data_IF_940469176785
#
_entry.id   IF_940469176785
#
_cell.length_a   1.000
_cell.length_b   1.000
_cell.length_c   1.000
_cell.angle_alpha   90.00
_cell.angle_beta   90.00
_cell.angle_gamma   90.00
#
_symmetry.space_group_name_H-M   'P 1'
#
loop_
_entity.id
_entity.type
_entity.pdbx_description
1 polymer ?
#
# COMPACT_ATOMS: atom_id res chain seq x y z
N UNK A 1 29.98 15.07 -15.12
CA UNK A 1 28.60 13.82 -15.05
C UNK A 1 27.98 14.06 -13.71
N UNK A 2 26.94 14.54 -13.42
CA UNK A 2 25.90 14.51 -12.25
C UNK A 2 25.93 13.05 -11.67
N UNK A 3 25.89 13.05 -10.44
CA UNK A 3 26.08 11.40 -10.11
C UNK A 3 23.98 11.64 -10.24
N UNK A 4 23.89 10.68 -10.37
CA UNK A 4 22.40 10.19 -10.70
C UNK A 4 21.50 9.38 -9.16
N UNK A 5 22.72 8.66 -8.18
CA UNK A 5 22.64 8.10 -7.45
C UNK A 5 21.59 9.05 -6.15
N UNK A 6 20.57 8.54 -6.40
CA UNK A 6 19.34 8.49 -5.34
C UNK A 6 19.68 7.60 -3.79
N UNK A 7 19.51 7.92 -2.80
CA UNK A 7 19.73 7.46 -1.51
C UNK A 7 18.21 7.56 -0.74
N UNK A 8 17.71 6.52 -0.23
CA UNK A 8 16.33 6.49 0.42
C UNK A 8 16.85 5.68 1.93
N UNK A 9 16.29 6.39 2.64
CA UNK A 9 16.19 5.79 4.65
C UNK A 9 15.75 4.78 4.43
N UNK A 10 14.75 4.44 3.42
CA UNK A 10 13.99 2.83 3.41
C UNK A 10 13.24 2.77 2.17
N UNK A 11 13.16 1.44 2.25
CA UNK A 11 12.59 0.97 0.61
C UNK A 11 11.51 -0.19 1.14
N UNK A 12 10.57 0.46 0.94
CA UNK A 12 9.08 -0.74 1.13
C UNK A 12 8.85 -1.61 0.10
N UNK A 13 8.71 -3.11 0.03
CA UNK A 13 8.59 -4.15 -1.36
C UNK A 13 7.66 -4.70 -1.45
N UNK A 14 6.54 -4.72 -1.62
CA UNK A 14 5.20 -5.63 -1.39
C UNK A 14 3.55 -5.41 -2.73
N UNK A 15 2.91 -6.20 -2.47
CA UNK A 15 1.61 -6.20 -3.54
C UNK A 15 1.05 -5.10 -2.63
N UNK A 16 0.18 -4.36 -3.81
CA UNK A 16 -0.79 -3.32 -3.57
C UNK A 16 -1.82 -4.64 -3.12
N UNK A 17 -2.73 -4.81 -2.17
CA UNK A 17 -4.14 -5.46 -1.88
C UNK A 17 -5.21 -4.59 -1.98
N UNK A 18 -6.29 -4.87 -2.26
CA UNK A 18 -7.37 -4.77 -2.72
C UNK A 18 -7.97 -5.46 -1.22
N UNK A 19 -8.44 -4.68 -0.24
CA UNK A 19 -9.32 -5.32 1.04
C UNK A 19 -10.29 -5.06 1.21
N UNK A 20 -10.94 -6.33 1.04
CA UNK A 20 -12.45 -6.60 1.94
C UNK A 20 -12.46 -6.74 3.41
N UNK A 21 -13.17 -5.64 3.83
CA UNK A 21 -13.50 -5.76 5.45
C UNK A 21 -14.82 -6.22 5.61
N UNK A 22 -15.44 -7.02 5.87
CA UNK A 22 -16.68 -7.74 6.61
C UNK A 22 -16.50 -7.83 8.49
N UNK A 23 -16.97 -7.29 8.93
CA UNK A 23 -17.39 -7.02 9.83
C UNK A 23 -18.91 -6.61 10.72
N UNK A 24 -18.88 -7.32 12.07
CA UNK A 24 -21.06 -6.66 12.26
C UNK A 24 -20.55 -5.04 12.14
N UNK A 25 -20.29 -4.16 11.47
CA UNK A 25 -20.34 -2.57 11.01
C UNK A 25 -20.70 -3.01 9.84
N UNK A 26 -20.89 -4.09 8.72
CA UNK A 26 -21.04 -3.68 7.55
C UNK A 26 -19.56 -4.47 6.80
N UNK A 27 -19.51 -3.58 5.44
CA UNK A 27 -19.00 -4.30 4.36
C UNK A 27 -18.08 -2.97 4.02
N UNK A 28 -16.81 -3.11 3.95
CA UNK A 28 -15.93 -2.14 3.20
C UNK A 28 -14.55 -2.48 2.31
N UNK A 29 -14.18 -1.51 1.33
CA UNK A 29 -13.29 -1.87 0.53
C UNK A 29 -12.12 -0.69 0.77
N UNK A 30 -10.69 -1.18 1.24
CA UNK A 30 -9.96 -0.42 1.39
C UNK A 30 -8.44 -0.53 0.76
N UNK A 31 -7.73 0.49 0.45
CA UNK A 31 -6.09 0.69 0.22
C UNK A 31 -5.39 -0.08 0.87
N UNK A 32 -5.12 -1.49 0.67
CA UNK A 32 -3.96 -2.13 2.05
C UNK A 32 -2.53 -2.08 1.42
N UNK A 33 -2.00 -3.10 1.90
CA UNK A 33 -0.74 -3.62 1.65
C UNK A 33 0.46 -2.77 2.31
N UNK A 34 1.14 -3.97 3.11
CA UNK A 34 2.19 -3.43 4.15
C UNK A 34 2.74 -2.73 3.51
N UNK A 35 3.09 -2.50 2.07
CA UNK A 35 4.29 -1.06 1.57
C UNK A 35 3.32 0.23 1.85
N UNK A 36 1.72 -0.16 1.31
CA UNK A 36 1.39 1.06 1.45
C UNK A 36 1.23 2.12 3.04
N UNK A 37 1.04 1.10 3.72
CA UNK A 37 0.64 1.68 5.27
C UNK A 37 2.37 2.44 5.94
N UNK A 38 3.13 1.43 5.57
CA UNK A 38 4.85 1.57 5.61
C UNK A 38 5.02 2.92 4.79
N UNK A 39 5.56 3.10 3.57
CA UNK A 39 5.15 3.90 2.64
C UNK A 39 4.79 5.57 3.06
N UNK A 40 3.16 5.31 3.34
CA UNK A 40 2.94 6.48 4.19
C UNK A 40 3.02 7.09 5.88
N UNK A 41 3.73 5.84 6.31
CA UNK A 41 4.34 6.66 7.69
C UNK A 41 5.51 7.42 7.99
N UNK A 42 6.46 5.96 7.28
CA UNK A 42 7.70 7.04 6.97
C UNK A 42 8.04 8.47 6.36
N UNK A 43 6.96 8.45 4.89
CA UNK A 43 7.30 9.25 4.31
C UNK A 43 6.87 10.70 5.59
N UNK A 44 6.11 10.87 5.75
CA UNK A 44 5.03 11.44 6.78
C UNK A 44 6.22 12.27 8.29
N UNK A 45 7.27 11.12 8.53
CA UNK A 45 7.85 11.03 9.31
C UNK A 45 9.15 11.69 8.81
N UNK A 46 9.14 12.45 7.77
CA UNK A 46 10.35 12.97 7.08
C UNK A 46 11.60 12.38 6.42
N UNK A 47 11.41 10.76 6.06
CA UNK A 47 12.35 10.15 5.53
C UNK A 47 12.36 10.11 4.21
N UNK A 48 13.43 9.80 3.54
CA UNK A 48 13.36 9.72 1.65
C UNK A 48 13.06 8.35 1.94
N UNK A 49 11.81 8.15 0.89
CA UNK A 49 11.02 6.77 0.71
C UNK A 49 11.40 6.48 -0.94
N UNK A 50 11.69 4.98 -0.93
CA UNK A 50 11.49 4.35 -2.22
C UNK A 50 10.05 3.75 -1.84
N UNK A 51 9.13 3.46 -2.61
CA UNK A 51 8.11 2.32 -2.60
C UNK A 51 8.17 1.15 -3.95
N UNK A 52 8.22 -0.18 -4.14
CA UNK A 52 8.43 -0.91 -4.98
C UNK A 52 6.75 -1.65 -5.02
N UNK A 53 5.78 -2.11 -5.93
CA UNK A 53 4.37 -2.39 -5.62
C UNK A 53 4.19 -3.00 -7.33
N UNK A 54 3.46 -3.48 -7.03
CA UNK A 54 2.82 -4.31 -8.54
C UNK A 54 0.75 -4.21 -8.20
N UNK A 55 0.33 -3.62 -9.33
CA UNK A 55 -1.78 -3.49 -8.86
C UNK A 55 -2.12 -3.77 -10.29
N UNK A 56 -3.56 -3.50 -10.68
CA UNK A 56 -3.99 -3.46 -11.87
C UNK A 56 -4.04 -1.81 -12.06
N UNK A 57 -4.55 -1.70 -13.49
CA UNK A 57 -4.78 -0.50 -14.21
C UNK A 57 -5.47 0.00 -13.13
N UNK A 58 -6.45 -0.03 -12.48
CA UNK A 58 -7.73 0.59 -12.10
C UNK A 58 -7.29 1.44 -11.09
N UNK A 59 -6.52 0.33 -10.43
CA UNK A 59 -6.16 0.82 -8.80
C UNK A 59 -4.91 1.87 -8.64
N UNK A 60 -4.11 2.10 -9.83
CA UNK A 60 -3.32 3.24 -9.99
C UNK A 60 -4.10 4.40 -9.27
N UNK A 61 -4.30 4.95 -8.71
CA UNK A 61 -4.73 6.22 -8.29
C UNK A 61 -4.23 5.91 -6.59
N UNK A 62 -3.80 4.84 -5.96
CA UNK A 62 -2.96 4.71 -4.57
C UNK A 62 -1.29 5.27 -4.91
N UNK A 63 -1.08 4.47 -6.37
CA UNK A 63 0.20 5.13 -6.60
C UNK A 63 0.28 6.70 -6.88
N UNK A 64 -0.67 7.61 -7.08
CA UNK A 64 -0.75 8.90 -7.19
C UNK A 64 -0.67 9.99 -6.05
N UNK A 65 -1.90 9.12 -5.17
CA UNK A 65 -1.56 9.40 -3.66
C UNK A 65 -0.34 9.26 -3.26
N UNK A 66 0.38 8.20 -3.22
CA UNK A 66 1.73 8.46 -2.97
C UNK A 66 2.20 9.24 -3.09
N UNK A 67 2.62 9.26 -4.38
CA UNK A 67 3.78 10.51 -5.25
C UNK A 67 3.37 11.79 -4.67
N UNK A 68 2.18 11.81 -4.63
CA UNK A 68 1.72 13.80 -4.37
C UNK A 68 2.75 13.68 -2.40
N UNK A 69 2.35 12.61 -1.72
CA UNK A 69 3.72 12.99 -0.64
C UNK A 69 4.52 12.74 -0.60
N UNK A 70 5.06 13.07 -1.85
CA UNK A 70 6.97 12.98 -2.49
C UNK A 70 7.56 11.18 -2.52
N UNK A 71 7.10 10.63 -2.28
CA UNK A 71 7.19 8.87 -2.38
C UNK A 71 7.28 8.72 -3.69
N UNK A 72 9.03 8.04 -3.55
CA UNK A 72 10.06 7.85 -5.04
C UNK A 72 8.66 6.17 -5.38
N UNK A 73 7.84 6.11 -5.91
CA UNK A 73 6.94 4.98 -6.32
C UNK A 73 7.30 3.76 -7.43
N UNK A 74 8.00 2.90 -7.39
CA UNK A 74 8.19 1.97 -8.87
C UNK A 74 7.23 1.13 -8.82
N UNK A 75 6.62 1.07 -10.16
CA UNK A 75 4.89 -0.12 -10.09
C UNK A 75 5.25 -0.78 -11.27
N UNK A 76 5.08 -2.12 -10.96
CA UNK A 76 4.51 -3.17 -12.45
C UNK A 76 3.01 -3.07 -12.54
N UNK A 77 2.47 -2.77 -13.65
CA UNK A 77 1.80 -3.38 -13.63
C UNK A 77 0.77 -4.50 -14.46
N UNK A 78 -0.22 -5.54 -13.09
CA UNK A 78 -0.65 -6.28 -13.46
C UNK A 78 -1.72 -6.60 -14.26
N UNK A 79 -2.51 -7.98 -14.38
CA UNK A 79 -3.99 -8.20 -15.32
C UNK A 79 -4.42 -7.83 -14.05
N UNK A 80 -4.24 -7.94 -12.31
CA UNK A 80 -5.16 -8.16 -11.31
C UNK A 80 -4.26 -7.44 -10.28
N UNK A 81 -5.18 -6.91 -9.72
CA UNK A 81 -4.57 -6.54 -8.02
C UNK A 81 -4.48 -7.91 -6.96
N UNK A 82 -3.58 -7.79 -6.07
CA UNK A 82 -3.71 -8.78 -4.70
C UNK A 82 -5.43 -8.31 -4.25
N UNK A 83 -5.95 -9.29 -3.80
CA UNK A 83 -7.19 -8.98 -3.51
C UNK A 83 -7.50 -10.02 -1.98
N UNK A 84 -7.74 -9.23 -1.27
CA UNK A 84 -7.75 -9.94 0.14
C UNK A 84 -9.25 -9.60 0.75
N UNK A 85 -9.70 -10.59 1.37
CA UNK A 85 -11.20 -10.69 1.82
C UNK A 85 -10.97 -11.50 3.34
N UNK A 86 -11.16 -10.25 4.40
CA UNK A 86 -10.60 -10.24 5.70
C UNK A 86 -12.13 -9.96 6.96
N UNK A 87 -12.90 -11.28 7.27
CA UNK A 87 -13.50 -11.64 7.92
C UNK A 87 -13.84 -11.77 9.45
N UNK A 88 -14.21 -10.61 10.51
CA UNK A 88 -14.22 -10.27 11.85
C UNK A 88 -15.45 -10.52 12.06
N UNK A 89 -15.95 -11.41 12.91
CA UNK A 89 -16.75 -12.27 12.96
C UNK A 89 -17.05 -11.59 14.61
N UNK A 90 -16.54 -11.24 15.50
CA UNK A 90 -16.69 -10.36 16.13
C UNK A 90 -16.54 -8.86 16.69
N UNK A 91 -16.96 -8.27 17.42
CA UNK A 91 -16.12 -6.82 17.87
C UNK A 91 -14.52 -6.69 17.81
N UNK A 92 -13.88 -7.97 18.38
CA UNK A 92 -12.60 -8.22 18.74
C UNK A 92 -11.82 -8.58 17.32
N UNK A 93 -11.38 -7.90 17.09
CA UNK A 93 -10.43 -7.99 15.70
C UNK A 93 -9.16 -9.49 15.86
N UNK A 94 -8.82 -9.20 16.94
CA UNK A 94 -7.63 -10.33 17.15
C UNK A 94 -8.95 -11.75 17.46
N UNK A 95 -10.04 -12.26 17.30
CA UNK A 95 -10.66 -13.42 17.40
C UNK A 95 -10.65 -13.56 15.78
N UNK A 96 -10.03 -14.59 15.31
CA UNK A 96 -9.80 -15.38 14.04
C UNK A 96 -10.76 -16.48 14.13
N UNK A 97 -10.81 -17.27 12.80
CA UNK A 97 -11.57 -18.66 12.52
C UNK A 97 -10.52 -19.50 11.94
#
# INVERSE_FOLDING_TARGET
MENTKKFYDIAFIGHYTKDTIVSASGIRVVDGGAFNYGANVAVRMGLKVAAITRLAKEDFYVVEKLRRLEVDIFVHISTHSTCLRLEYPTSNVDERV
#
